data_IF_846168717940
#
_entry.id   IF_846168717940
#
_cell.length_a   1.000
_cell.length_b   1.000
_cell.length_c   1.000
_cell.angle_alpha   90.00
_cell.angle_beta   90.00
_cell.angle_gamma   90.00
#
_symmetry.space_group_name_H-M   'P 1'
#
loop_
_entity.id
_entity.type
_entity.pdbx_description
1 polymer ?
#
# COMPACT_ATOMS: atom_id res chain seq x y z
N UNK A 1 4.14 -18.71 6.96
CA UNK A 1 5.44 -18.25 6.23
C UNK A 1 4.65 -16.74 5.01
N UNK A 2 3.83 -16.20 5.07
CA UNK A 2 3.46 -14.78 4.22
C UNK A 2 3.82 -13.82 5.46
N UNK A 3 3.24 -14.35 6.44
CA UNK A 3 2.97 -12.89 7.83
C UNK A 3 4.77 -13.01 8.61
N UNK A 4 5.32 -13.85 8.13
CA UNK A 4 6.59 -14.02 8.93
C UNK A 4 7.74 -13.40 8.01
N UNK A 5 7.07 -12.87 7.05
CA UNK A 5 8.00 -12.32 6.08
C UNK A 5 7.86 -10.65 5.99
N UNK A 6 6.64 -10.64 6.04
CA UNK A 6 6.05 -9.35 6.15
C UNK A 6 6.65 -8.85 7.20
N UNK A 7 6.70 -9.77 8.67
CA UNK A 7 7.60 -8.86 10.02
C UNK A 7 8.72 -8.43 9.55
N UNK A 8 9.52 -9.29 9.13
CA UNK A 8 11.52 -9.65 8.38
C UNK A 8 11.25 -8.57 7.76
N UNK A 9 10.37 -8.27 6.95
CA UNK A 9 10.24 -6.98 5.93
C UNK A 9 10.58 -5.18 6.64
N UNK A 10 9.46 -5.49 7.41
CA UNK A 10 8.53 -4.48 8.18
C UNK A 10 10.10 -4.46 9.56
N UNK A 11 11.11 -4.90 10.16
CA UNK A 11 11.69 -4.91 10.74
C UNK A 11 12.87 -4.41 9.97
N UNK A 12 13.45 -5.04 9.38
CA UNK A 12 14.64 -4.60 8.08
C UNK A 12 14.46 -3.13 8.01
N UNK A 13 12.97 -2.33 6.97
CA UNK A 13 12.60 -1.14 6.93
C UNK A 13 12.78 -0.13 8.16
N UNK A 14 12.35 -1.03 9.64
CA UNK A 14 11.90 -0.12 10.58
C UNK A 14 13.61 0.65 11.06
N UNK A 15 14.41 -0.98 11.03
CA UNK A 15 15.69 -0.23 11.35
C UNK A 15 16.83 0.50 10.64
N UNK A 16 16.62 0.05 9.05
CA UNK A 16 16.91 0.93 8.25
C UNK A 16 16.59 2.71 8.18
N UNK A 17 15.64 2.58 8.65
CA UNK A 17 15.20 4.24 8.91
C UNK A 17 15.51 5.00 9.86
N UNK A 18 15.79 3.98 11.36
CA UNK A 18 16.33 4.50 12.78
C UNK A 18 18.22 4.80 12.07
N UNK A 19 18.68 3.80 11.38
CA UNK A 19 20.14 4.21 11.07
C UNK A 19 20.18 5.52 10.79
N UNK A 20 22.00 5.90 10.54
CA UNK A 20 22.25 6.87 9.81
C UNK A 20 22.02 7.57 8.39
N UNK A 21 21.56 5.96 7.77
CA UNK A 21 21.46 6.05 6.35
C UNK A 21 19.83 6.75 6.16
N UNK A 22 18.49 6.48 6.85
CA UNK A 22 17.47 6.93 7.10
C UNK A 22 17.36 8.24 7.61
N UNK A 23 18.08 8.90 8.22
CA UNK A 23 18.71 10.37 8.64
C UNK A 23 18.94 10.72 7.51
N UNK A 24 19.35 10.53 6.63
CA UNK A 24 19.60 11.40 5.58
C UNK A 24 18.68 11.50 4.58
N UNK A 25 18.09 10.30 4.63
CA UNK A 25 16.95 10.53 3.79
C UNK A 25 15.69 10.95 3.90
N UNK A 26 15.70 11.22 5.12
CA UNK A 26 14.71 11.69 6.35
C UNK A 26 14.90 13.85 6.02
N UNK A 27 16.67 13.93 6.03
CA UNK A 27 16.99 15.46 5.49
C UNK A 27 16.70 16.05 3.69
N UNK A 28 16.63 14.45 2.99
CA UNK A 28 16.61 15.11 1.76
C UNK A 28 15.02 15.09 1.33
N UNK A 29 14.38 13.91 2.01
CA UNK A 29 13.16 14.78 2.04
C UNK A 29 12.39 16.17 2.40
N UNK A 30 13.06 16.92 3.45
CA UNK A 30 12.83 17.99 4.28
C UNK A 30 13.65 19.30 3.03
N UNK A 31 14.82 19.11 3.11
CA UNK A 31 15.53 20.08 2.17
C UNK A 31 17.10 19.39 1.38
N UNK A 32 16.60 19.14 -0.03
CA UNK A 32 17.59 18.57 -0.55
C UNK A 32 18.99 19.37 -0.81
N UNK A 33 18.78 20.22 -0.63
CA UNK A 33 19.89 21.41 -0.82
C UNK A 33 20.64 21.61 -0.08
N UNK A 34 20.13 21.75 1.37
CA UNK A 34 20.68 21.52 2.90
C UNK A 34 21.40 20.37 2.96
N UNK A 35 21.18 19.21 2.70
CA UNK A 35 21.83 17.99 2.17
C UNK A 35 22.93 17.83 1.54
N UNK A 36 22.80 18.49 0.01
CA UNK A 36 24.22 18.42 -0.79
C UNK A 36 24.99 19.63 -0.22
N UNK A 37 24.77 20.79 0.36
CA UNK A 37 26.17 21.40 1.31
C UNK A 37 26.81 20.66 2.30
N UNK A 38 25.99 20.21 2.62
CA UNK A 38 26.85 19.11 3.92
C UNK A 38 27.72 17.92 2.99
N UNK A 39 27.63 17.82 1.89
CA UNK A 39 28.87 17.17 1.07
C UNK A 39 28.19 16.21 1.19
N UNK A 40 26.91 15.48 1.12
CA UNK A 40 26.59 14.41 1.11
C UNK A 40 25.80 14.44 -0.32
N UNK A 41 25.96 12.81 -1.36
CA UNK A 41 25.42 12.72 -2.59
C UNK A 41 24.07 11.93 -2.68
N UNK A 42 23.27 13.35 -2.63
CA UNK A 42 21.60 12.31 -3.05
C UNK A 42 21.10 11.48 -3.54
N UNK A 43 21.89 12.12 -4.88
CA UNK A 43 21.79 11.24 -6.14
C UNK A 43 21.70 10.01 -5.85
N UNK A 44 22.73 9.10 -5.09
CA UNK A 44 23.55 8.14 -5.03
C UNK A 44 21.97 7.44 -3.61
N UNK A 45 22.15 8.25 -2.66
CA UNK A 45 21.15 7.95 -1.61
C UNK A 45 19.27 7.72 -2.27
N UNK A 46 18.88 8.56 -3.43
CA UNK A 46 17.77 8.08 -4.16
C UNK A 46 18.05 6.93 -4.80
N UNK A 47 19.04 6.73 -5.31
CA UNK A 47 19.15 5.32 -6.34
C UNK A 47 18.92 4.00 -5.47
N UNK A 48 19.56 4.21 -3.97
CA UNK A 48 19.35 3.30 -3.39
C UNK A 48 18.19 2.70 -2.71
N UNK A 49 17.62 4.08 -1.96
CA UNK A 49 16.28 3.78 -1.70
C UNK A 49 15.12 3.36 -3.29
N UNK A 50 15.23 3.51 -4.43
CA UNK A 50 14.67 2.85 -4.79
C UNK A 50 15.06 1.70 -5.79
N UNK A 51 16.31 0.83 -5.37
CA UNK A 51 16.79 -0.41 -5.39
C UNK A 51 16.58 -1.12 -4.19
N UNK A 52 16.47 -0.57 -2.98
CA UNK A 52 16.05 -1.22 -1.97
C UNK A 52 14.65 -1.57 -2.28
N UNK A 53 13.72 -0.82 -2.84
CA UNK A 53 12.15 -0.77 -2.81
C UNK A 53 11.74 -1.68 -3.78
N UNK A 54 12.37 -1.63 -4.68
CA UNK A 54 12.25 -2.59 -5.74
C UNK A 54 12.71 -4.01 -5.46
N UNK A 55 13.52 -4.03 -4.71
CA UNK A 55 14.04 -5.58 -4.39
C UNK A 55 12.90 -5.69 -3.00
N UNK A 56 12.06 -5.27 -2.26
CA UNK A 56 11.30 -5.79 -1.86
C UNK A 56 9.73 -6.17 -2.19
N UNK A 57 9.75 -5.08 -3.33
CA UNK A 57 8.58 -5.61 -4.34
C UNK A 57 8.76 -6.66 -5.09
N UNK A 58 9.71 -6.91 -5.30
CA UNK A 58 10.25 -7.84 -6.22
C UNK A 58 9.99 -9.59 -5.77
N UNK A 59 10.30 -9.35 -4.45
CA UNK A 59 10.42 -10.74 -3.27
C UNK A 59 8.73 -10.82 -2.85
N UNK A 60 7.84 -9.81 -2.77
CA UNK A 60 6.52 -9.75 -2.47
C UNK A 60 6.07 -10.05 -3.50
N UNK A 61 5.95 -9.67 -4.77
CA UNK A 61 5.58 -10.36 -6.05
C UNK A 61 5.92 -12.00 -6.17
N UNK A 62 7.07 -12.21 -5.95
CA UNK A 62 7.43 -14.06 -6.05
C UNK A 62 6.56 -14.53 -5.37
N UNK A 63 6.53 -14.24 -3.87
CA UNK A 63 5.78 -14.86 -2.52
C UNK A 63 4.37 -14.62 -2.70
N UNK A 64 3.90 -13.53 -3.57
CA UNK A 64 2.36 -13.15 -3.92
C UNK A 64 1.54 -14.34 -5.50
N UNK A 65 2.84 -14.65 -6.31
CA UNK A 65 2.40 -15.64 -7.28
C UNK A 65 2.67 -17.22 -7.23
N UNK A 66 3.50 -17.00 -6.08
CA UNK A 66 3.78 -18.85 -5.36
C UNK A 66 2.69 -19.82 -5.75
N UNK A 67 1.39 -19.49 -5.10
CA UNK A 67 0.10 -20.16 -4.84
C UNK A 67 -0.62 -20.10 -5.78
N UNK A 68 -0.30 -19.55 -7.03
CA UNK A 68 -1.36 -19.10 -8.31
C UNK A 68 -0.88 -19.47 -9.56
N UNK A 69 -1.43 -19.71 -10.55
CA UNK A 69 -1.36 -20.04 -11.86
C UNK A 69 -1.25 -17.78 -12.41
N UNK A 70 -0.06 -18.00 -13.13
CA UNK A 70 0.01 -16.47 -13.74
C UNK A 70 -0.90 -16.30 -14.70
N UNK A 71 -1.99 -15.51 -14.46
CA UNK A 71 -2.84 -15.40 -15.76
C UNK A 71 -2.54 -13.71 -16.27
N UNK A 72 -2.25 -13.04 -17.22
CA UNK A 72 -1.92 -11.70 -17.62
C UNK A 72 -2.58 -11.16 -17.19
N UNK A 73 -4.46 -11.44 -17.50
CA UNK A 73 -5.22 -10.44 -16.84
C UNK A 73 -5.49 -9.63 -15.83
N UNK A 74 -4.61 -10.29 -14.58
CA UNK A 74 -4.98 -9.82 -13.33
C UNK A 74 -3.34 -9.08 -12.94
N UNK A 75 -2.99 -8.49 -13.84
CA UNK A 75 -1.25 -7.10 -13.71
C UNK A 75 -2.02 -6.10 -14.87
N UNK A 76 -3.16 -6.02 -14.63
CA UNK A 76 -3.45 -4.68 -15.24
C UNK A 76 -3.21 -3.54 -13.97
N UNK A 77 -4.20 -2.25 -14.79
CA UNK A 77 -4.45 -0.89 -13.71
C UNK A 77 -5.30 -1.99 -12.67
N UNK A 78 -6.12 -2.51 -12.32
CA UNK A 78 -6.92 -2.96 -11.08
C UNK A 78 -5.84 -2.82 -10.14
N UNK A 79 -4.68 -3.74 -10.52
CA UNK A 79 -3.64 -4.33 -9.35
C UNK A 79 -2.99 -2.59 -8.85
N UNK A 80 -2.60 -2.04 -9.29
CA UNK A 80 -2.09 -0.76 -8.95
C UNK A 80 -3.12 0.11 -8.51
N UNK A 81 -4.38 0.17 -8.25
CA UNK A 81 -5.10 0.95 -7.66
C UNK A 81 -5.35 0.17 -6.56
N UNK A 82 -5.02 -1.25 -6.28
CA UNK A 82 -5.25 -1.82 -4.88
C UNK A 82 -4.09 -1.63 -4.08
N UNK A 83 -2.97 -1.78 -4.82
CA UNK A 83 -1.79 -1.02 -4.27
C UNK A 83 -1.69 0.59 -3.17
N UNK A 84 -2.55 1.34 -4.26
CA UNK A 84 -2.53 2.95 -3.95
C UNK A 84 -3.44 2.93 -2.91
N UNK A 85 -4.53 1.85 -2.92
CA UNK A 85 -6.17 2.01 -1.68
C UNK A 85 -5.11 1.55 -0.68
N UNK A 86 -4.55 0.25 -0.28
CA UNK A 86 -3.91 0.10 0.85
C UNK A 86 -3.01 0.72 1.09
N UNK A 87 -1.92 1.58 0.76
CA UNK A 87 -1.07 2.61 0.97
C UNK A 87 -1.45 3.65 1.79
N UNK A 88 -3.04 4.25 1.13
CA UNK A 88 -3.95 5.61 1.36
C UNK A 88 -4.28 5.15 2.62
N UNK A 89 -4.99 3.93 2.56
CA UNK A 89 -5.96 3.19 3.62
C UNK A 89 -4.53 3.79 5.22
N UNK A 90 -3.62 2.69 4.65
CA UNK A 90 -2.60 2.52 5.98
C UNK A 90 -1.80 3.94 6.15
N UNK A 91 -1.53 5.19 5.04
CA UNK A 91 -0.54 6.26 5.22
C UNK A 91 0.99 5.71 4.55
N UNK A 92 1.03 6.53 3.81
CA UNK A 92 2.57 6.31 3.09
C UNK A 92 3.25 6.50 3.79
N UNK A 93 3.78 7.26 4.70
CA UNK A 93 4.64 7.86 5.49
C UNK A 93 5.27 6.84 6.97
N UNK A 94 4.34 5.99 7.48
CA UNK A 94 4.88 5.29 8.09
C UNK A 94 5.17 3.83 7.56
N UNK A 95 5.94 3.07 8.43
CA UNK A 95 6.20 1.79 8.22
C UNK A 95 5.46 0.73 8.48
N UNK A 96 4.32 0.69 9.99
CA UNK A 96 3.15 0.22 9.90
C UNK A 96 1.82 0.17 8.81
N UNK A 97 2.23 1.22 8.27
CA UNK A 97 0.58 1.98 7.55
C UNK A 97 0.26 0.96 6.47
N UNK A 98 1.32 0.75 5.16
CA UNK A 98 0.69 -0.86 4.82
C UNK A 98 0.63 -2.28 4.83
N UNK A 99 1.01 -2.11 6.27
CA UNK A 99 0.75 -3.70 6.85
C UNK A 99 -0.88 -3.79 7.14
N UNK A 100 -0.99 -2.94 7.90
CA UNK A 100 -2.34 -2.32 8.79
C UNK A 100 -3.45 -2.09 7.69
N UNK A 101 -3.04 -1.17 6.77
CA UNK A 101 -3.78 -0.83 4.69
C UNK A 101 -4.02 -2.59 4.11
N UNK A 102 -3.15 -2.97 4.56
CA UNK A 102 -3.34 -4.37 3.49
C UNK A 102 -4.11 -5.61 4.38
N UNK A 103 -4.28 -5.26 5.84
CA UNK A 103 -4.76 -6.19 6.52
C UNK A 103 -7.05 -5.62 6.39
N UNK A 104 -6.88 -3.92 6.62
CA UNK A 104 -8.07 -3.70 6.65
C UNK A 104 -8.59 -3.76 5.13
N UNK A 105 -7.77 -3.35 4.18
CA UNK A 105 -8.20 -3.45 2.79
C UNK A 105 -8.80 -4.98 1.96
N UNK A 106 -7.58 -6.27 2.21
CA UNK A 106 -8.41 -6.98 2.44
C UNK A 106 -9.48 -8.30 3.33
N UNK A 107 -9.59 -7.44 4.82
CA UNK A 107 -10.80 -7.79 5.21
C UNK A 107 -12.12 -7.16 4.53
N UNK A 108 -11.98 -6.12 4.69
CA UNK A 108 -13.21 -5.26 3.99
C UNK A 108 -13.24 -6.32 3.04
N UNK A 109 -12.96 -6.28 1.39
CA UNK A 109 -13.08 -6.81 0.25
C UNK A 109 -13.43 -8.26 0.18
N UNK A 110 -13.26 -9.17 1.86
CA UNK A 110 -13.37 -10.25 1.55
C UNK A 110 -14.75 -10.43 2.47
N UNK A 111 -15.34 -9.83 3.52
CA UNK A 111 -16.21 -9.64 4.14
C UNK A 111 -17.45 -8.58 3.32
N UNK A 112 -16.96 -7.83 1.75
CA UNK A 112 -18.17 -7.83 1.04
C UNK A 112 -18.38 -8.71 0.23
N UNK A 113 -17.55 -9.60 0.12
CA UNK A 113 -17.57 -10.55 -0.99
C UNK A 113 -18.15 -11.25 -0.46
N UNK A 114 -17.89 -11.56 0.77
CA UNK A 114 -18.81 -13.08 1.67
C UNK A 114 -20.29 -12.48 1.72
N UNK A 115 -20.47 -11.14 2.23
CA UNK A 115 -22.06 -11.16 2.74
C UNK A 115 -22.33 -10.86 1.05
N UNK A 116 -22.00 -9.95 -0.21
CA UNK A 116 -23.05 -10.32 -1.33
C UNK A 116 -22.81 -11.42 -2.03
N UNK A 117 -22.08 -12.62 -1.85
CA UNK A 117 -22.52 -14.21 -2.11
C UNK A 117 -23.09 -15.09 -0.97
N UNK A 118 -23.25 -14.57 0.11
CA UNK A 118 -24.22 -14.95 0.95
C UNK A 118 -25.70 -14.29 0.69
N UNK A 119 -26.02 -13.40 0.04
CA UNK A 119 -26.98 -12.35 0.21
C UNK A 119 -28.08 -12.63 -1.35
N UNK A 120 -26.81 -13.24 -2.58
CA UNK A 120 -26.99 -14.22 -3.95
C UNK A 120 -27.86 -15.14 -3.08
N UNK A 121 -27.02 -16.07 -2.68
CA UNK A 121 -27.14 -17.41 -2.98
C UNK A 121 -28.42 -17.94 -1.71
N UNK A 122 -29.02 -17.34 -0.83
CA UNK A 122 -29.86 -17.22 0.05
C UNK A 122 -31.36 -16.28 -0.83
N UNK A 123 -31.08 -15.75 -2.14
CA UNK A 123 -32.38 -15.75 -3.05
C UNK A 123 -32.71 -13.96 -2.78
N UNK A 124 -32.54 -13.57 -1.31
CA UNK A 124 -32.71 -12.15 -0.94
C UNK A 124 -32.26 -11.18 -2.24
N UNK A 125 -30.90 -10.97 -2.69
CA UNK A 125 -30.77 -10.33 -3.90
C UNK A 125 -30.38 -10.96 -4.92
N UNK A 126 -31.81 -11.02 -5.64
CA UNK A 126 -32.07 -11.24 -7.12
C UNK A 126 -31.69 -10.61 -8.31
N UNK A 127 -30.63 -9.21 -8.12
CA UNK A 127 -30.96 -8.60 -9.09
C UNK A 127 -28.89 -8.12 -9.57
N UNK A 128 -28.21 -9.03 -8.88
CA UNK A 128 -27.14 -9.05 -9.18
C UNK A 128 -26.76 -10.87 -9.21
N UNK A 129 -25.84 -10.96 -10.52
CA UNK A 129 -25.56 -12.54 -11.19
C UNK A 129 -24.04 -12.50 -10.24
N UNK A 130 -23.39 -13.49 -10.47
CA UNK A 130 -22.49 -14.23 -10.04
C UNK A 130 -21.19 -13.39 -10.84
N UNK A 131 -21.21 -13.63 -11.42
CA UNK A 131 -19.97 -12.88 -12.41
C UNK A 131 -20.11 -11.28 -12.34
N UNK A 132 -21.02 -10.68 -11.96
CA UNK A 132 -20.92 -9.47 -11.92
C UNK A 132 -20.39 -9.10 -10.07
N UNK A 133 -20.09 -9.99 -9.52
CA UNK A 133 -19.24 -9.85 -8.31
C UNK A 133 -18.33 -9.26 -8.63
N UNK A 134 -17.29 -9.62 -9.77
CA UNK A 134 -15.84 -8.62 -9.57
C UNK A 134 -16.04 -7.41 -10.46
N UNK A 135 -16.81 -7.26 -10.46
CA UNK A 135 -17.17 -5.04 -11.10
C UNK A 135 -17.78 -4.53 -9.77
N UNK A 136 -18.38 -5.20 -9.38
CA UNK A 136 -18.36 -4.38 -8.01
C UNK A 136 -17.18 -4.46 -6.70
N UNK A 137 -16.58 -5.26 -7.21
CA UNK A 137 -15.48 -5.11 -5.75
C UNK A 137 -14.52 -4.08 -6.48
N UNK A 138 -14.44 -3.75 -7.83
CA UNK A 138 -13.96 -2.52 -8.45
C UNK A 138 -14.16 -1.03 -7.94
N UNK A 139 -15.98 -1.64 -8.27
CA UNK A 139 -16.25 -0.23 -8.22
C UNK A 139 -16.22 0.27 -6.16
N UNK A 140 -16.29 -1.21 -5.53
CA UNK A 140 -16.11 -0.40 -4.40
C UNK A 140 -14.63 -0.41 -3.91
N UNK A 141 -13.49 -0.62 -4.82
CA UNK A 141 -12.00 -0.38 -4.47
C UNK A 141 -11.97 1.40 -4.65
N UNK A 142 -12.33 1.82 -6.09
CA UNK A 142 -12.76 3.35 -6.71
C UNK A 142 -13.47 3.77 -5.17
N UNK A 143 -14.67 3.56 -4.80
CA UNK A 143 -15.48 4.21 -4.02
C UNK A 143 -14.57 4.57 -2.81
N UNK A 144 -13.80 3.27 -1.92
CA UNK A 144 -13.31 3.99 -1.20
C UNK A 144 -11.59 4.22 -0.89
N UNK A 145 -11.47 4.48 -2.21
CA UNK A 145 -10.30 5.35 -3.20
C UNK A 145 -10.82 6.26 -2.36
N UNK A 146 -11.64 7.33 -3.07
CA UNK A 146 -12.66 8.57 -3.20
C UNK A 146 -12.72 8.84 -2.04
N UNK A 147 -13.59 7.93 -1.04
CA UNK A 147 -13.78 8.26 0.35
C UNK A 147 -12.75 8.87 1.54
N UNK A 148 -11.52 7.73 1.20
CA UNK A 148 -10.64 7.93 1.52
C UNK A 148 -9.62 8.99 1.25
N UNK A 149 -9.60 9.78 0.23
CA UNK A 149 -8.92 10.59 -0.26
C UNK A 149 -9.75 12.49 0.11
N UNK A 150 -11.16 11.90 0.24
CA UNK A 150 -11.78 13.02 0.59
C UNK A 150 -12.10 13.40 2.04
N UNK A 151 -11.52 12.09 2.90
CA UNK A 151 -12.03 12.24 4.48
C UNK A 151 -10.64 12.18 5.49
N UNK A 152 -9.60 11.06 4.75
CA UNK A 152 -8.49 11.34 5.21
C UNK A 152 -7.46 11.02 4.41
N UNK A 153 -6.99 12.22 3.90
CA UNK A 153 -5.98 12.25 2.89
C UNK A 153 -4.91 11.34 3.21
N UNK A 154 -4.31 11.90 4.57
CA UNK A 154 -2.86 10.95 5.28
C UNK A 154 -3.36 9.41 5.42
N UNK A 155 -4.23 8.96 5.25
CA UNK A 155 -4.59 7.51 5.96
C UNK A 155 -4.52 7.05 7.60
N UNK A 156 -4.51 6.01 8.13
CA UNK A 156 -5.10 5.92 9.31
C UNK A 156 -4.05 6.19 9.95
N UNK A 157 -2.77 5.66 10.00
CA UNK A 157 -1.22 6.38 10.22
C UNK A 157 -0.33 7.72 9.88
N UNK A 158 -1.29 8.58 9.47
CA UNK A 158 -0.70 9.40 8.40
C UNK A 158 -0.58 10.52 9.56
N UNK A 159 0.71 11.11 9.59
CA UNK A 159 0.96 12.26 10.14
C UNK A 159 0.51 13.49 10.07
N UNK A 160 0.01 14.17 10.84
CA UNK A 160 -0.45 15.43 10.52
C UNK A 160 0.25 16.28 10.54
N UNK A 161 1.75 16.53 11.17
CA UNK A 161 2.74 17.68 11.03
C UNK A 161 3.29 17.48 9.77
N UNK A 162 3.07 16.78 8.55
CA UNK A 162 3.58 16.69 7.15
C UNK A 162 2.71 18.03 5.82
N UNK A 163 1.64 17.80 6.67
CA UNK A 163 0.43 19.21 5.62
C UNK A 163 0.25 20.65 5.75
N UNK A 164 1.59 21.00 7.08
CA UNK A 164 1.50 22.02 7.29
C UNK A 164 2.80 22.64 6.53
N UNK A 165 3.61 21.97 6.19
CA UNK A 165 4.86 22.84 5.90
C UNK A 165 4.87 23.37 4.09
N UNK A 166 3.65 23.75 3.12
CA UNK A 166 3.01 24.01 2.51
C UNK A 166 2.07 25.60 2.62
N UNK A 167 2.16 26.11 3.72
CA UNK A 167 1.78 27.26 3.97
C UNK A 167 2.20 28.86 4.52
#
# INVERSE_FOLDING_TARGET
MAWSLVILGALFVAQMIRSPWGRVIKGIREDEDAVRSLGKNVYSYKMQSLIIGGLLGTLAGIVFVLPRAVQPGNYGTGLTFFIWTILLLGGASTVLGPIIGSMIFWVLLSLTEGLLSAGVSSGVITFIQQDQIGGIRFMLVGLGLMLLVIFRPQGIFGNKKELYFNA
#
